data_IF_993493665260
#
_entry.id   IF_993493665260
#
_cell.length_a   1.000
_cell.length_b   1.000
_cell.length_c   1.000
_cell.angle_alpha   90.00
_cell.angle_beta   90.00
_cell.angle_gamma   90.00
#
_symmetry.space_group_name_H-M   'P 1'
#
loop_
_entity.id
_entity.type
_entity.pdbx_description
1 polymer ?
#
# COMPACT_ATOMS: atom_id res chain seq x y z
N UNK A 1 -21.19 -19.00 -46.66
CA UNK A 1 -22.63 -18.24 -47.38
C UNK A 1 -22.80 -18.27 -45.84
N UNK A 2 -23.14 -16.86 -44.91
CA UNK A 2 -24.43 -16.30 -43.92
C UNK A 2 -23.50 -15.05 -43.54
N UNK A 3 -23.96 -14.34 -44.21
CA UNK A 3 -25.08 -13.24 -44.06
C UNK A 3 -25.33 -12.21 -42.83
N UNK A 4 -24.93 -11.08 -43.08
CA UNK A 4 -24.32 -9.65 -42.56
C UNK A 4 -25.58 -9.11 -41.91
N UNK A 5 -25.73 -8.87 -40.87
CA UNK A 5 -26.68 -7.73 -40.26
C UNK A 5 -25.91 -6.67 -39.90
N UNK A 6 -26.66 -5.62 -40.70
CA UNK A 6 -26.14 -4.33 -40.16
C UNK A 6 -26.97 -3.80 -39.41
N UNK A 7 -26.66 -3.58 -37.80
CA UNK A 7 -27.51 -2.52 -36.74
C UNK A 7 -26.88 -1.33 -36.72
N UNK A 8 -27.72 -0.80 -37.40
CA UNK A 8 -28.25 0.95 -37.31
C UNK A 8 -27.59 1.82 -35.92
N UNK A 9 -27.14 2.86 -36.49
CA UNK A 9 -26.70 4.28 -35.51
C UNK A 9 -28.24 4.55 -34.56
N UNK A 10 -27.70 4.85 -33.05
CA UNK A 10 -28.58 5.52 -32.41
C UNK A 10 -27.91 6.49 -31.70
N UNK A 11 -27.40 7.92 -32.19
CA UNK A 11 -27.19 8.89 -31.52
C UNK A 11 -27.69 9.54 -30.31
N UNK A 12 -27.75 9.62 -29.47
CA UNK A 12 -28.85 10.26 -28.33
C UNK A 12 -27.52 11.33 -27.56
N UNK A 13 -28.34 12.67 -27.61
CA UNK A 13 -28.25 13.82 -27.91
C UNK A 13 -27.24 13.54 -26.12
N UNK A 14 -26.12 14.53 -25.72
CA UNK A 14 -25.65 15.34 -24.33
C UNK A 14 -26.44 16.62 -23.78
N UNK A 15 -27.50 16.42 -23.17
CA UNK A 15 -27.96 17.34 -22.64
C UNK A 15 -26.95 17.74 -21.14
N UNK A 16 -26.97 19.02 -21.37
CA UNK A 16 -25.72 19.18 -20.33
C UNK A 16 -26.71 20.11 -19.50
N UNK A 17 -26.46 19.17 -18.35
CA UNK A 17 -27.47 20.09 -17.49
C UNK A 17 -26.50 21.39 -16.74
N UNK A 18 -27.27 22.24 -16.09
CA UNK A 18 -26.68 23.35 -15.51
C UNK A 18 -25.76 22.96 -13.98
N UNK A 19 -24.77 23.88 -13.74
CA UNK A 19 -24.42 23.40 -12.90
C UNK A 19 -24.47 23.83 -11.70
N UNK A 20 -25.43 23.19 -10.65
CA UNK A 20 -25.93 23.84 -9.67
C UNK A 20 -24.65 23.98 -8.61
N UNK A 21 -24.22 25.53 -8.24
CA UNK A 21 -23.26 25.48 -7.33
C UNK A 21 -24.04 25.68 -5.82
N UNK A 22 -23.86 24.18 -5.33
CA UNK A 22 -24.22 23.80 -3.61
C UNK A 22 -23.18 24.49 -3.30
N UNK A 23 -23.51 25.33 -2.41
CA UNK A 23 -22.93 26.03 -1.01
C UNK A 23 -22.35 24.95 -0.44
N UNK A 24 -21.45 24.19 -0.43
CA UNK A 24 -21.34 22.61 0.37
C UNK A 24 -20.44 22.84 1.83
N UNK A 25 -21.50 22.79 2.53
CA UNK A 25 -20.90 22.84 3.96
C UNK A 25 -19.92 22.01 4.62
N UNK A 26 -18.68 22.65 4.58
CA UNK A 26 -17.58 21.70 4.56
C UNK A 26 -18.13 20.76 5.55
N UNK A 27 -17.32 19.35 5.19
CA UNK A 27 -17.24 17.95 5.76
C UNK A 27 -16.89 17.99 7.12
N UNK A 28 -17.15 17.87 8.54
CA UNK A 28 -17.41 18.36 9.48
C UNK A 28 -16.24 16.86 9.93
N UNK A 29 -15.19 16.94 10.39
CA UNK A 29 -14.54 15.70 11.32
C UNK A 29 -15.26 15.16 12.60
N UNK A 30 -14.97 14.10 12.73
CA UNK A 30 -15.38 13.85 14.19
C UNK A 30 -14.11 14.26 15.25
N UNK A 31 -14.30 14.28 16.82
CA UNK A 31 -13.79 14.71 17.49
C UNK A 31 -12.18 13.55 18.34
N UNK A 32 -12.81 12.57 17.83
CA UNK A 32 -11.91 11.34 17.77
C UNK A 32 -10.75 11.46 17.05
N UNK A 33 -11.64 11.68 15.67
CA UNK A 33 -10.77 11.67 14.31
C UNK A 33 -9.28 13.14 14.71
N UNK A 34 -9.83 14.09 15.03
CA UNK A 34 -9.50 14.96 15.27
C UNK A 34 -8.09 14.97 16.39
N UNK A 35 -8.34 14.07 17.18
CA UNK A 35 -7.51 13.97 18.71
C UNK A 35 -6.59 13.12 18.07
N UNK A 36 -6.87 11.54 17.13
CA UNK A 36 -5.95 11.01 16.43
C UNK A 36 -4.77 11.76 15.82
N UNK A 37 -5.66 12.49 15.23
CA UNK A 37 -4.84 13.46 13.81
C UNK A 37 -3.63 14.22 14.59
N UNK A 38 -4.45 14.91 15.63
CA UNK A 38 -3.26 15.56 16.60
C UNK A 38 -2.23 15.05 17.12
N UNK A 39 -2.73 13.87 17.25
CA UNK A 39 -0.98 13.09 18.31
C UNK A 39 -0.20 12.77 17.26
N UNK A 40 -0.73 12.27 16.04
CA UNK A 40 0.38 11.85 15.24
C UNK A 40 1.14 13.16 14.85
N UNK A 41 0.50 14.14 14.42
CA UNK A 41 1.31 15.20 14.32
C UNK A 41 2.52 15.71 15.23
N UNK A 42 1.76 15.75 16.40
CA UNK A 42 2.78 15.84 17.91
C UNK A 42 3.73 14.90 17.46
N UNK A 43 3.67 13.53 17.20
CA UNK A 43 4.63 12.47 17.63
C UNK A 43 5.81 12.35 16.31
N UNK A 44 4.92 13.04 14.87
CA UNK A 44 6.03 12.81 13.57
C UNK A 44 5.55 14.07 12.80
N UNK A 45 5.99 15.29 13.17
CA UNK A 45 5.57 16.76 12.46
C UNK A 45 5.82 16.53 11.10
N UNK A 46 6.59 16.07 10.81
CA UNK A 46 7.34 16.00 9.16
C UNK A 46 6.60 14.74 8.25
N UNK A 47 5.96 14.18 9.09
CA UNK A 47 5.00 13.02 7.90
C UNK A 47 3.93 13.32 7.50
N UNK A 48 3.91 14.61 7.51
CA UNK A 48 2.27 15.33 6.37
C UNK A 48 1.06 14.27 6.75
N UNK A 49 0.96 14.20 7.98
CA UNK A 49 -0.37 13.58 8.37
C UNK A 49 -1.90 14.39 7.84
N UNK A 50 -2.65 13.50 7.29
CA UNK A 50 -3.94 14.36 6.94
C UNK A 50 -5.05 13.28 6.91
N UNK A 51 -6.59 13.49 6.75
CA UNK A 51 -7.53 12.76 6.80
C UNK A 51 -8.34 12.91 5.62
N UNK A 52 -8.56 12.09 4.57
CA UNK A 52 -9.88 12.28 3.42
C UNK A 52 -11.22 11.49 3.87
N UNK A 53 -11.88 12.91 3.69
CA UNK A 53 -13.04 12.17 3.59
C UNK A 53 -14.08 12.06 2.85
N UNK A 54 -15.01 10.92 2.80
CA UNK A 54 -15.62 10.09 1.40
C UNK A 54 -17.13 10.31 2.34
N UNK A 55 -18.01 11.16 1.94
CA UNK A 55 -19.04 11.63 1.60
C UNK A 55 -19.00 12.63 3.95
N UNK A 56 -20.58 12.05 4.25
CA UNK A 56 -20.26 12.90 5.81
C UNK A 56 -19.81 11.46 6.59
N UNK A 57 -19.58 10.79 6.64
CA UNK A 57 -19.16 10.06 7.57
C UNK A 57 -18.04 9.00 7.60
N UNK A 58 -17.33 8.59 6.73
CA UNK A 58 -16.01 7.92 6.34
C UNK A 58 -15.09 8.79 6.24
N UNK A 59 -14.20 8.21 6.49
CA UNK A 59 -12.91 9.12 6.96
C UNK A 59 -11.29 7.91 7.00
N UNK A 60 -10.82 8.32 5.90
CA UNK A 60 -9.40 7.76 5.73
C UNK A 60 -7.83 8.52 5.89
N UNK A 61 -7.03 7.17 6.84
CA UNK A 61 -6.03 8.00 7.11
C UNK A 61 -4.88 8.33 6.18
N UNK A 62 -4.14 8.98 6.02
CA UNK A 62 -2.94 9.52 4.77
C UNK A 62 -1.91 9.87 5.63
N UNK A 63 -0.55 9.34 4.69
CA UNK A 63 0.49 9.79 5.40
C UNK A 63 1.47 10.32 3.93
N UNK A 64 1.25 11.79 3.94
CA UNK A 64 2.07 12.29 2.81
C UNK A 64 0.98 12.32 1.51
N UNK A 65 -0.14 12.31 1.81
CA UNK A 65 -1.38 12.71 0.84
C UNK A 65 -1.15 11.22 -0.23
N UNK A 66 -0.60 10.42 0.59
CA UNK A 66 -1.23 8.50 0.03
C UNK A 66 -2.06 8.13 1.33
N UNK A 67 -2.93 7.10 0.79
CA UNK A 67 -3.42 6.30 1.69
C UNK A 67 -2.51 5.09 2.20
N UNK A 68 -2.95 5.02 3.44
CA UNK A 68 -2.21 3.79 4.13
C UNK A 68 -2.64 2.58 4.30
N UNK A 69 -4.11 3.17 3.96
CA UNK A 69 -4.87 1.67 3.20
C UNK A 69 -6.11 1.84 2.16
N UNK A 70 -6.34 1.00 1.73
CA UNK A 70 -7.36 1.39 0.64
C UNK A 70 -8.89 1.24 1.04
N UNK A 71 -9.23 0.97 2.49
CA UNK A 71 -10.69 0.88 2.98
C UNK A 71 -10.87 2.41 3.51
N UNK A 72 -11.91 2.70 3.70
CA UNK A 72 -12.46 3.88 4.24
C UNK A 72 -12.92 3.68 6.02
N UNK A 73 -12.72 4.00 7.01
CA UNK A 73 -13.24 3.38 8.19
C UNK A 73 -14.23 4.70 8.70
N UNK A 74 -15.12 4.24 9.36
CA UNK A 74 -15.93 5.28 10.15
C UNK A 74 -15.46 6.50 11.33
N UNK A 75 -14.28 6.21 11.82
CA UNK A 75 -13.50 7.06 12.87
C UNK A 75 -12.37 7.22 12.82
N UNK A 76 -11.66 7.21 13.31
CA UNK A 76 -9.80 7.34 13.47
C UNK A 76 -10.09 7.40 15.23
N UNK A 77 -9.80 6.21 15.86
CA UNK A 77 -9.86 6.68 17.60
C UNK A 77 -7.91 5.89 17.89
N UNK A 78 -7.82 6.67 18.95
CA UNK A 78 -6.38 6.99 19.68
C UNK A 78 -6.74 5.87 20.71
N UNK A 79 -6.05 4.51 20.80
CA UNK A 79 -6.19 4.11 21.80
C UNK A 79 -5.03 4.23 22.86
N UNK A 80 -5.35 3.71 24.38
CA UNK A 80 -4.56 4.29 25.53
C UNK A 80 -3.23 3.93 25.42
N UNK A 81 -3.09 2.68 24.46
CA UNK A 81 -1.72 2.27 24.24
C UNK A 81 -0.61 3.09 23.22
N UNK A 82 -1.33 4.36 22.62
CA UNK A 82 -0.73 5.01 21.94
C UNK A 82 -1.25 4.63 20.40
N UNK A 83 -1.95 3.26 20.01
CA UNK A 83 -1.94 2.98 18.63
C UNK A 83 -3.01 3.78 17.98
N UNK A 84 -3.02 4.17 16.56
CA UNK A 84 -4.13 4.96 15.73
C UNK A 84 -5.09 3.73 15.74
N UNK A 85 -6.19 3.59 15.83
CA UNK A 85 -7.18 2.43 15.17
C UNK A 85 -8.10 3.28 14.34
N UNK A 86 -8.49 2.26 12.90
CA UNK A 86 -9.60 2.75 12.21
C UNK A 86 -11.01 1.70 12.68
N UNK A 87 -11.83 2.71 12.90
CA UNK A 87 -13.00 1.89 13.18
C UNK A 87 -14.09 1.35 11.95
N UNK A 88 -13.71 0.07 12.07
CA UNK A 88 -14.84 -0.66 10.71
C UNK A 88 -16.46 -0.32 11.43
N UNK A 89 -16.68 -0.99 12.88
CA UNK A 89 -18.07 -1.41 12.95
C UNK A 89 -18.39 -1.07 13.87
N UNK A 90 -19.72 -0.32 14.33
CA UNK A 90 -19.79 0.17 15.70
C UNK A 90 -20.38 -0.46 16.47
N UNK A 91 -21.48 -1.84 16.32
CA UNK A 91 -21.91 -2.42 16.45
C UNK A 91 -21.01 -3.58 17.70
N UNK A 92 -20.03 -3.81 16.85
CA UNK A 92 -18.74 -4.94 17.49
C UNK A 92 -17.81 -4.02 18.22
N UNK A 93 -17.69 -2.60 18.17
CA UNK A 93 -16.68 -2.18 18.32
C UNK A 93 -15.17 -2.28 17.84
N UNK A 94 -15.12 -3.22 16.59
CA UNK A 94 -14.26 -3.71 15.91
C UNK A 94 -13.22 -2.46 15.07
N UNK A 95 -12.11 -2.27 15.01
CA UNK A 95 -11.01 -1.28 14.78
C UNK A 95 -9.86 -2.37 13.85
N UNK A 96 -9.29 -1.19 13.09
CA UNK A 96 -7.97 -1.99 12.31
C UNK A 96 -6.62 -1.14 13.12
N UNK A 97 -5.89 -1.65 13.36
CA UNK A 97 -4.52 -0.83 13.62
C UNK A 97 -4.14 -0.35 12.21
N UNK A 98 -3.39 1.06 12.79
CA UNK A 98 -3.27 1.62 11.68
C UNK A 98 -1.69 2.11 11.18
N UNK A 99 -1.40 2.79 12.99
CA UNK A 99 -0.43 3.07 13.44
C UNK A 99 -0.01 2.77 14.46
N UNK A 100 1.35 2.56 14.76
CA UNK A 100 2.11 1.36 15.69
C UNK A 100 1.76 2.89 16.97
N UNK A 101 2.54 2.69 18.53
CA UNK A 101 2.84 3.73 19.07
C UNK A 101 3.25 4.55 18.96
N UNK A 102 4.65 4.21 17.86
CA UNK A 102 5.81 4.67 18.05
C UNK A 102 5.60 6.07 16.15
N UNK A 103 4.52 5.81 16.12
CA UNK A 103 4.07 6.92 14.42
C UNK A 103 4.10 5.85 13.21
N UNK A 104 4.67 5.05 13.32
CA UNK A 104 5.56 3.65 12.30
C UNK A 104 3.94 3.17 11.53
N UNK A 105 3.76 3.43 10.22
CA UNK A 105 2.52 2.44 9.74
C UNK A 105 2.55 1.02 10.34
N UNK A 106 1.70 0.18 10.13
CA UNK A 106 1.00 -1.16 10.21
C UNK A 106 1.43 -1.92 9.16
N UNK A 107 1.42 -1.36 7.96
CA UNK A 107 1.72 -1.73 6.69
C UNK A 107 0.76 -2.76 6.19
N UNK A 108 1.17 -3.49 5.47
CA UNK A 108 0.00 -5.07 4.34
C UNK A 108 -0.45 -5.65 5.32
N UNK A 109 0.27 -5.55 7.31
CA UNK A 109 -0.48 -6.46 8.42
C UNK A 109 -1.44 -6.14 8.71
N UNK A 110 -2.79 -6.63 8.04
CA UNK A 110 -3.87 -6.49 9.04
C UNK A 110 -4.04 -7.28 10.73
N UNK A 111 -4.16 -6.01 11.62
CA UNK A 111 -4.24 -6.38 12.71
C UNK A 111 -6.00 -5.41 12.95
N UNK A 112 -7.01 -6.30 13.63
CA UNK A 112 -7.83 -6.21 13.75
C UNK A 112 -8.13 -5.92 15.54
N UNK A 113 -8.40 -5.08 16.17
CA UNK A 113 -8.78 -5.27 17.69
C UNK A 113 -10.03 -5.00 18.10
N UNK A 114 -10.67 -4.94 19.32
CA UNK A 114 -11.86 -4.98 20.00
C UNK A 114 -11.72 -3.68 20.76
N UNK A 115 -12.40 -2.09 20.26
CA UNK A 115 -11.83 -1.12 21.28
C UNK A 115 -13.05 -1.01 22.20
N UNK A 116 -13.33 -1.48 23.31
CA UNK A 116 -13.93 -0.95 24.10
C UNK A 116 -14.59 0.28 24.76
N UNK A 117 -13.42 0.96 24.62
CA UNK A 117 -13.04 2.30 24.98
C UNK A 117 -14.08 3.28 23.92
N UNK A 118 -13.79 2.85 22.71
CA UNK A 118 -14.54 4.22 21.41
C UNK A 118 -16.07 4.02 21.71
N UNK A 119 -16.22 5.28 21.44
CA UNK A 119 -17.82 5.83 21.57
C UNK A 119 -17.87 6.60 20.02
N UNK A 120 -18.77 6.60 19.52
CA UNK A 120 -19.07 7.50 18.67
C UNK A 120 -19.72 8.85 18.96
N UNK A 121 -18.51 9.50 19.27
CA UNK A 121 -18.98 10.97 19.70
C UNK A 121 -19.58 12.07 18.72
N UNK A 122 -20.87 12.08 19.09
CA UNK A 122 -21.76 13.19 18.49
C UNK A 122 -21.22 14.25 17.99
N UNK A 123 -20.97 14.54 16.77
CA UNK A 123 -20.56 15.92 15.83
C UNK A 123 -20.64 16.97 16.76
N UNK A 124 -19.86 17.66 17.75
CA UNK A 124 -19.99 19.24 18.49
C UNK A 124 -19.75 19.92 17.89
N UNK A 125 -20.77 21.01 18.40
CA UNK A 125 -21.13 22.02 17.38
C UNK A 125 -19.89 23.17 16.91
N UNK A 126 -19.82 23.72 16.16
CA UNK A 126 -18.71 24.85 15.84
C UNK A 126 -18.73 25.88 17.16
N UNK A 127 -17.43 26.37 17.54
CA UNK A 127 -17.40 27.03 18.67
C UNK A 127 -16.62 27.66 18.07
N UNK A 128 -16.91 29.27 17.34
CA UNK A 128 -16.51 30.60 17.50
C UNK A 128 -15.73 31.11 18.35
N UNK A 129 -14.76 31.38 18.28
CA UNK A 129 -13.86 31.59 19.69
C UNK A 129 -14.13 33.38 19.68
N UNK A 130 -14.96 33.97 20.51
CA UNK A 130 -15.46 35.45 20.91
C UNK A 130 -14.23 35.23 21.85
N UNK A 131 -12.82 36.05 22.04
CA UNK A 131 -12.16 36.64 22.86
C UNK A 131 -12.63 37.75 23.55
N UNK A 132 -12.89 37.24 24.85
CA UNK A 132 -12.97 38.92 25.72
C UNK A 132 -12.28 37.98 27.28
N UNK A 133 -11.47 39.11 27.16
CA UNK A 133 -10.39 38.42 28.57
C UNK A 133 -10.47 40.34 29.32
N UNK A 134 -11.13 39.91 30.04
CA UNK A 134 -11.15 41.62 31.08
C UNK A 134 -10.41 40.85 32.32
N UNK A 135 -9.12 41.43 33.01
CA UNK A 135 -8.90 41.69 34.01
C UNK A 135 -8.66 40.38 35.03
N UNK A 136 -7.30 40.81 36.12
CA UNK A 136 -7.05 41.62 36.78
C UNK A 136 -5.88 41.36 37.69
N UNK A 137 -5.19 42.51 37.94
CA UNK A 137 -4.02 43.40 39.16
C UNK A 137 -2.66 42.75 38.71
N UNK A 138 -1.50 43.21 38.79
CA UNK A 138 -0.80 43.25 39.84
C UNK A 138 0.05 44.62 39.58
N UNK A 139 -0.13 45.36 40.37
CA UNK A 139 0.50 46.58 40.52
C UNK A 139 2.28 46.33 40.71
N UNK A 140 2.65 47.74 40.18
CA UNK A 140 4.19 47.94 40.73
C UNK A 140 4.39 48.99 40.05
N UNK A 141 5.23 49.93 40.11
CA UNK A 141 4.85 51.85 40.45
C UNK A 141 6.35 52.17 40.09
N UNK A 142 6.74 53.31 38.88
CA UNK A 142 7.92 53.70 38.72
C UNK A 142 7.73 54.32 36.91
N UNK A 143 7.49 55.32 36.80
CA UNK A 143 7.60 56.43 36.91
C UNK A 143 8.77 56.83 35.56
N UNK A 144 8.60 57.75 34.53
CA UNK A 144 9.40 57.91 33.66
C UNK A 144 8.59 58.36 32.56
N UNK A 145 8.67 59.84 32.23
CA UNK A 145 8.44 61.21 31.22
C UNK A 145 7.77 60.41 29.45
N UNK A 146 6.88 61.08 29.99
CA UNK A 146 6.40 61.70 28.30
C UNK A 146 7.00 62.21 27.25
N UNK A 147 6.63 62.04 26.04
CA UNK A 147 6.94 62.09 24.80
C UNK A 147 5.83 61.99 23.78
N UNK A 148 4.76 63.18 23.44
CA UNK A 148 3.79 62.95 22.33
C UNK A 148 4.64 62.89 20.75
N UNK A 149 4.35 61.75 19.96
CA UNK A 149 3.95 62.34 18.17
C UNK A 149 3.60 61.30 17.39
N UNK A 150 2.39 61.78 17.19
CA UNK A 150 2.20 61.29 15.44
C UNK A 150 2.42 60.31 14.35
N UNK A 151 1.06 59.65 13.61
CA UNK A 151 1.07 58.66 12.91
C UNK A 151 0.83 59.05 11.75
N UNK A 152 1.93 58.64 10.70
CA UNK A 152 2.54 58.99 9.03
C UNK A 152 2.78 57.33 8.51
N UNK A 153 2.40 57.15 7.67
CA UNK A 153 2.69 56.77 6.47
C UNK A 153 3.03 55.25 6.13
N UNK A 154 1.82 54.96 5.66
CA UNK A 154 1.93 54.55 3.91
C UNK A 154 3.20 53.40 3.33
N UNK A 155 3.16 52.31 3.59
CA UNK A 155 4.08 51.93 3.30
C UNK A 155 4.61 51.62 1.20
N UNK A 156 5.31 51.70 1.16
CA UNK A 156 4.94 51.62 -0.69
C UNK A 156 5.58 50.65 -1.16
N UNK A 157 5.18 49.64 -1.67
CA UNK A 157 5.82 48.73 -2.64
C UNK A 157 6.95 49.03 -3.73
N UNK A 158 7.93 49.26 -3.15
CA UNK A 158 8.60 49.30 -4.14
C UNK A 158 8.50 48.52 -5.31
N UNK A 159 7.96 48.70 -6.31
CA UNK A 159 8.07 48.28 -8.20
C UNK A 159 9.64 48.53 -8.48
N UNK A 160 10.75 47.42 -8.07
CA UNK A 160 11.70 47.29 -8.13
C UNK A 160 12.12 47.36 -9.95
N UNK A 161 12.05 48.20 -10.66
CA UNK A 161 12.29 48.22 -12.13
C UNK A 161 13.68 47.71 -12.48
N UNK A 162 13.65 46.29 -12.85
CA UNK A 162 14.30 45.27 -13.50
C UNK A 162 15.21 46.37 -14.30
N UNK A 163 16.55 46.39 -14.76
CA UNK A 163 17.40 46.83 -15.74
C UNK A 163 16.74 45.73 -17.66
N UNK A 164 16.41 46.61 -18.28
CA UNK A 164 16.45 46.18 -19.37
C UNK A 164 16.83 44.83 -19.82
N UNK A 165 18.53 44.64 -19.20
CA UNK A 165 19.43 43.61 -19.67
C UNK A 165 18.95 42.14 -19.12
N UNK A 166 18.64 42.52 -17.63
CA UNK A 166 18.42 41.90 -16.75
C UNK A 166 17.13 40.95 -17.25
N UNK A 167 15.95 41.94 -18.13
CA UNK A 167 14.44 41.29 -18.49
C UNK A 167 14.82 40.66 -20.09
N UNK A 168 15.92 40.62 -20.67
CA UNK A 168 16.44 39.90 -21.87
C UNK A 168 16.88 38.81 -21.70
N UNK A 169 17.44 38.91 -20.38
CA UNK A 169 18.11 37.17 -19.84
C UNK A 169 16.75 36.33 -19.61
N UNK A 170 15.82 36.95 -18.52
CA UNK A 170 14.84 36.44 -18.08
C UNK A 170 14.03 35.69 -19.07
N UNK A 171 13.53 36.44 -20.23
CA UNK A 171 13.06 35.97 -21.70
C UNK A 171 13.73 35.06 -22.47
N UNK A 172 15.01 35.19 -22.37
CA UNK A 172 15.67 34.00 -23.00
C UNK A 172 15.74 33.02 -22.68
N UNK A 173 15.73 32.50 -21.23
CA UNK A 173 15.80 31.37 -20.39
C UNK A 173 14.12 31.25 -20.59
N UNK A 174 13.18 31.72 -19.82
CA UNK A 174 11.64 31.60 -20.41
C UNK A 174 11.45 30.69 -21.94
N UNK A 175 12.30 31.17 -22.92
CA UNK A 175 12.09 30.67 -24.16
C UNK A 175 12.73 29.22 -24.08
N UNK A 176 14.04 29.22 -23.98
CA UNK A 176 14.44 28.42 -23.70
C UNK A 176 14.09 26.82 -22.88
N UNK A 177 13.15 27.42 -21.92
CA UNK A 177 12.32 26.14 -20.90
C UNK A 177 11.64 25.81 -21.96
N UNK A 178 10.81 26.39 -22.04
CA UNK A 178 9.36 26.03 -23.06
C UNK A 178 9.89 25.18 -24.29
N UNK A 179 11.17 25.82 -25.13
CA UNK A 179 11.61 24.91 -26.16
C UNK A 179 12.37 23.35 -25.49
N UNK A 180 12.86 23.28 -24.29
CA UNK A 180 13.36 22.36 -23.28
C UNK A 180 11.99 21.19 -23.60
N UNK A 181 10.72 22.03 -22.58
CA UNK A 181 9.50 21.21 -22.04
C UNK A 181 8.96 20.74 -23.25
N UNK A 182 9.21 21.25 -24.70
CA UNK A 182 8.05 20.79 -25.90
C UNK A 182 9.07 19.26 -26.30
N UNK A 183 10.44 19.77 -26.44
CA UNK A 183 11.28 18.78 -26.71
C UNK A 183 10.85 17.45 -25.59
N UNK A 184 11.56 17.43 -24.68
CA UNK A 184 10.83 16.54 -23.18
C UNK A 184 9.31 15.94 -23.58
N UNK A 185 8.52 16.61 -23.80
CA UNK A 185 7.01 15.97 -24.14
C UNK A 185 6.67 14.98 -25.74
N UNK A 186 8.01 15.58 -26.20
CA UNK A 186 8.04 14.61 -27.87
C UNK A 186 8.67 13.52 -27.59
N UNK A 187 9.57 13.88 -26.63
CA UNK A 187 10.61 12.20 -26.68
C UNK A 187 9.50 11.42 -25.32
N UNK A 188 9.09 12.13 -24.74
CA UNK A 188 7.80 10.94 -23.45
C UNK A 188 7.02 10.72 -24.57
N UNK A 189 6.27 11.22 -25.27
CA UNK A 189 5.18 10.52 -26.49
C UNK A 189 5.71 9.76 -27.39
N UNK A 190 7.30 9.91 -27.81
CA UNK A 190 7.89 9.12 -28.75
C UNK A 190 7.90 7.83 -27.45
N UNK A 191 8.39 7.55 -26.52
CA UNK A 191 8.63 6.71 -25.51
C UNK A 191 7.38 5.54 -25.56
N UNK A 192 6.32 6.25 -24.95
CA UNK A 192 4.82 5.94 -24.94
C UNK A 192 4.12 5.16 -26.21
N UNK A 193 4.58 5.25 -27.27
CA UNK A 193 4.42 5.28 -28.66
C UNK A 193 5.00 3.92 -28.78
N UNK A 194 6.31 3.86 -28.44
CA UNK A 194 7.05 2.51 -28.81
C UNK A 194 7.18 1.47 -27.69
N UNK A 195 6.48 1.97 -26.17
CA UNK A 195 5.62 1.21 -25.48
C UNK A 195 4.40 0.58 -25.93
N UNK A 196 3.55 1.44 -26.14
CA UNK A 196 1.99 0.77 -27.01
C UNK A 196 2.50 -0.39 -28.32
N UNK A 197 3.17 -0.22 -28.64
CA UNK A 197 3.85 -1.51 -29.58
C UNK A 197 4.36 -2.55 -29.17
N UNK A 198 5.45 -2.21 -28.68
CA UNK A 198 6.99 -3.40 -28.09
C UNK A 198 5.85 -3.83 -26.85
N UNK A 199 5.08 -3.82 -26.04
CA UNK A 199 4.45 -4.35 -24.56
C UNK A 199 3.60 -5.28 -25.43
N UNK A 200 2.71 -5.18 -26.25
CA UNK A 200 1.88 -6.29 -26.60
C UNK A 200 2.69 -7.10 -27.44
N UNK A 201 3.42 -6.68 -27.83
CA UNK A 201 4.39 -7.91 -28.70
C UNK A 201 5.44 -8.92 -28.04
N UNK A 202 6.14 -8.18 -27.08
CA UNK A 202 6.28 -8.63 -26.19
C UNK A 202 5.81 -9.63 -25.10
N UNK A 203 4.21 -9.48 -25.17
CA UNK A 203 3.21 -10.09 -24.65
C UNK A 203 3.14 -11.06 -25.18
N UNK A 204 2.82 -11.25 -26.64
CA UNK A 204 2.81 -12.41 -27.61
C UNK A 204 3.77 -13.28 -27.45
N UNK A 205 5.14 -12.35 -27.53
CA UNK A 205 5.68 -13.18 -27.69
C UNK A 205 6.09 -14.31 -26.55
N UNK A 206 5.79 -13.64 -25.57
CA UNK A 206 5.61 -14.39 -23.91
C UNK A 206 5.23 -15.54 -24.18
N UNK A 207 3.99 -15.31 -24.46
CA UNK A 207 2.75 -16.39 -25.13
C UNK A 207 3.16 -17.30 -25.70
N UNK A 208 3.64 -17.69 -26.92
CA UNK A 208 3.68 -17.80 -27.71
C UNK A 208 5.10 -19.07 -27.68
N UNK A 209 6.21 -18.41 -26.48
CA UNK A 209 7.28 -18.92 -25.85
C UNK A 209 6.84 -20.03 -24.79
N UNK A 210 5.91 -19.53 -23.75
CA UNK A 210 5.67 -20.52 -22.56
C UNK A 210 6.09 -22.02 -22.70
N UNK A 211 6.65 -22.45 -21.56
CA UNK A 211 6.56 -23.69 -21.98
C UNK A 211 5.94 -24.40 -21.28
N UNK A 212 5.39 -25.63 -22.13
CA UNK A 212 3.85 -25.84 -21.75
C UNK A 212 3.64 -27.00 -20.58
N UNK A 213 2.68 -27.01 -19.78
CA UNK A 213 2.99 -27.51 -18.17
C UNK A 213 3.48 -28.97 -18.26
N UNK A 214 3.30 -29.59 -19.04
CA UNK A 214 3.77 -30.98 -19.35
C UNK A 214 5.54 -31.59 -19.54
N UNK A 215 6.20 -30.01 -19.76
CA UNK A 215 7.37 -30.45 -19.59
C UNK A 215 8.24 -29.87 -18.32
N UNK A 216 7.00 -29.34 -17.42
CA UNK A 216 7.44 -29.17 -15.96
C UNK A 216 7.73 -30.68 -15.28
N UNK A 217 8.77 -31.48 -15.45
CA UNK A 217 9.11 -32.08 -14.06
C UNK A 217 9.88 -32.17 -13.03
N UNK A 218 8.46 -31.96 -11.57
CA UNK A 218 8.72 -31.90 -10.59
C UNK A 218 9.62 -32.13 -9.88
N UNK A 219 10.15 -33.55 -10.37
CA UNK A 219 11.25 -34.18 -9.41
C UNK A 219 12.60 -34.20 -10.02
N UNK A 220 12.84 -33.83 -11.06
CA UNK A 220 13.59 -33.07 -11.95
C UNK A 220 14.40 -31.83 -11.42
N UNK A 221 13.42 -30.78 -11.38
CA UNK A 221 13.83 -29.61 -11.10
C UNK A 221 13.75 -29.51 -9.32
N UNK A 222 13.43 -30.16 -8.76
CA UNK A 222 13.24 -29.94 -7.39
C UNK A 222 14.91 -30.46 -6.71
N UNK A 223 15.56 -31.78 -8.02
CA UNK A 223 16.79 -32.23 -7.53
C UNK A 223 17.86 -30.94 -8.28
N UNK A 224 17.59 -30.10 -9.00
CA UNK A 224 18.06 -29.20 -9.29
C UNK A 224 18.50 -28.47 -8.74
N UNK A 225 17.50 -27.86 -7.58
CA UNK A 225 17.31 -26.86 -6.59
C UNK A 225 18.28 -27.38 -5.58
N UNK A 226 17.73 -28.75 -5.03
CA UNK A 226 18.68 -29.42 -3.92
C UNK A 226 19.92 -29.32 -4.27
N UNK A 227 20.80 -29.48 -5.73
CA UNK A 227 21.93 -29.50 -5.82
C UNK A 227 22.42 -28.00 -6.10
N UNK A 228 21.55 -27.01 -5.19
CA UNK A 228 22.00 -25.74 -5.33
C UNK A 228 22.62 -25.02 -6.67
N UNK A 229 22.24 -25.06 -8.05
CA UNK A 229 22.32 -24.95 -9.55
C UNK A 229 22.04 -23.73 -9.64
N UNK A 230 20.83 -23.16 -8.97
CA UNK A 230 20.29 -21.74 -8.88
C UNK A 230 20.82 -21.12 -7.97
N UNK A 231 21.99 -21.39 -7.36
CA UNK A 231 22.68 -20.33 -6.64
C UNK A 231 24.06 -19.65 -7.53
N UNK A 232 24.08 -18.32 -6.77
CA UNK A 232 25.07 -17.58 -7.28
C UNK A 232 26.80 -18.25 -7.04
N UNK A 233 27.69 -17.76 -8.13
CA UNK A 233 28.82 -18.79 -7.68
C UNK A 233 29.69 -18.36 -6.07
N UNK A 234 29.05 -17.37 -5.89
CA UNK A 234 29.81 -16.55 -4.13
C UNK A 234 28.51 -17.22 -3.66
N UNK A 235 27.76 -18.09 -3.66
CA UNK A 235 26.84 -18.29 -2.52
C UNK A 235 27.31 -18.95 -1.19
N UNK A 236 27.26 -18.51 0.13
CA UNK A 236 28.21 -19.31 1.15
C UNK A 236 28.05 -20.93 0.84
N UNK A 237 26.22 -21.14 0.44
CA UNK A 237 25.79 -22.94 0.64
C UNK A 237 25.89 -23.12 -1.03
N UNK A 238 27.32 -22.98 -1.81
CA UNK A 238 27.43 -23.85 -2.94
C UNK A 238 27.78 -24.51 -2.91
N UNK A 239 28.30 -25.72 -3.12
CA UNK A 239 29.03 -26.80 -2.92
C UNK A 239 30.45 -26.00 -3.39
N UNK A 240 31.83 -26.56 -3.25
CA UNK A 240 32.69 -25.81 -3.91
C UNK A 240 33.42 -26.94 -3.60
N UNK A 241 34.16 -27.66 -5.28
CA UNK A 241 35.03 -28.37 -5.31
C UNK A 241 34.29 -29.89 -5.54
N UNK A 242 34.84 -30.79 -5.96
CA UNK A 242 34.05 -32.64 -6.88
C UNK A 242 33.69 -32.82 -5.65
N UNK A 243 34.26 -33.12 -4.48
CA UNK A 243 34.23 -33.66 -3.64
C UNK A 243 32.49 -33.72 -2.79
N UNK A 244 32.44 -31.89 -2.75
CA UNK A 244 31.61 -31.18 -1.95
C UNK A 244 30.36 -31.10 -3.08
N UNK A 245 30.65 -30.93 -4.17
CA UNK A 245 29.40 -31.39 -5.00
C UNK A 245 28.86 -32.59 -5.75
N UNK A 246 30.03 -33.91 -5.20
CA UNK A 246 29.55 -35.21 -5.34
C UNK A 246 28.41 -35.31 -4.17
N UNK A 247 28.74 -35.30 -3.18
CA UNK A 247 28.13 -35.37 -2.08
C UNK A 247 26.98 -34.38 -2.04
N UNK A 248 26.72 -33.53 -2.28
CA UNK A 248 25.24 -32.78 -2.34
C UNK A 248 24.94 -33.49 -3.35
N UNK A 249 25.14 -33.89 -4.63
CA UNK A 249 24.34 -34.97 -5.57
C UNK A 249 23.53 -35.99 -5.06
N UNK A 250 24.40 -36.51 -4.12
CA UNK A 250 23.59 -37.64 -3.42
C UNK A 250 22.86 -37.15 -2.22
N UNK A 251 22.93 -36.06 -1.38
CA UNK A 251 21.89 -36.01 -0.42
C UNK A 251 21.03 -35.65 -0.98
N UNK A 252 21.47 -34.81 -2.23
CA UNK A 252 20.03 -34.09 -3.06
C UNK A 252 19.29 -35.08 -3.85
N UNK A 253 19.78 -36.02 -4.09
CA UNK A 253 19.32 -37.79 -4.73
C UNK A 253 17.98 -38.13 -3.75
N UNK A 254 18.84 -38.44 -2.36
CA UNK A 254 18.16 -39.20 -1.49
C UNK A 254 17.00 -37.85 -0.74
N UNK A 255 17.16 -37.17 -0.55
CA UNK A 255 16.60 -36.19 -0.10
C UNK A 255 15.13 -35.88 -1.39
N UNK A 256 14.95 -36.16 -2.27
CA UNK A 256 13.92 -35.69 -3.17
C UNK A 256 13.85 -36.96 -3.60
N UNK A 257 14.26 -38.20 -3.16
CA UNK A 257 13.24 -39.83 -2.83
C UNK A 257 12.80 -39.97 -1.85
N UNK A 258 13.18 -39.49 -0.62
CA UNK A 258 12.74 -39.61 0.49
C UNK A 258 11.47 -38.52 0.05
N UNK A 259 11.29 -37.14 -0.07
CA UNK A 259 10.20 -36.38 -0.69
C UNK A 259 9.20 -37.00 -1.53
N UNK A 260 9.74 -37.44 -2.53
CA UNK A 260 8.82 -37.77 -3.04
C UNK A 260 8.17 -39.31 -3.11
N UNK A 261 8.45 -39.76 -2.52
CA UNK A 261 8.65 -41.65 -2.51
C UNK A 261 7.79 -42.06 -0.92
N UNK A 262 7.59 -41.44 0.17
CA UNK A 262 6.76 -41.41 1.37
C UNK A 262 6.08 -40.49 1.64
N UNK A 263 6.09 -39.28 1.28
CA UNK A 263 4.59 -37.97 1.84
C UNK A 263 3.92 -38.15 0.37
N UNK A 264 4.50 -37.49 -0.98
CA UNK A 264 4.61 -37.20 -2.11
C UNK A 264 4.73 -35.77 -2.01
N UNK A 265 4.46 -35.15 -3.61
CA UNK A 265 4.78 -33.77 -2.76
C UNK A 265 3.53 -33.40 -3.65
N UNK A 266 2.83 -32.19 -3.61
CA UNK A 266 1.58 -31.42 -4.34
C UNK A 266 2.24 -30.33 -5.04
N UNK A 267 1.90 -30.12 -6.67
CA UNK A 267 1.90 -29.35 -7.94
C UNK A 267 0.70 -28.82 -7.67
N UNK A 268 1.06 -27.69 -7.50
CA UNK A 268 -0.28 -26.46 -8.08
C UNK A 268 0.65 -25.37 -9.19
N UNK A 269 -0.43 -25.81 -10.11
CA UNK A 269 0.24 -24.85 -11.35
C UNK A 269 -0.88 -23.75 -11.72
N UNK A 270 -0.26 -22.32 -11.79
CA UNK A 270 -1.10 -21.31 -11.84
C UNK A 270 -0.37 -21.20 -13.62
N UNK A 271 -1.32 -20.58 -14.55
CA UNK A 271 -1.53 -20.25 -15.66
C UNK A 271 -1.22 -18.39 -16.02
N UNK A 272 -0.66 -17.70 -15.77
CA UNK A 272 -0.98 -16.42 -16.05
C UNK A 272 -1.32 -15.53 -17.27
N UNK A 273 -2.21 -16.30 -17.82
CA UNK A 273 -2.81 -15.52 -19.19
C UNK A 273 -1.63 -16.22 -20.51
N UNK A 274 -1.53 -17.40 -20.00
CA UNK A 274 -0.84 -17.85 -21.34
C UNK A 274 0.66 -17.84 -21.45
N UNK A 275 1.06 -16.10 -20.48
CA UNK A 275 2.52 -15.47 -20.77
C UNK A 275 3.38 -15.78 -19.81
N UNK A 276 3.21 -16.55 -18.76
CA UNK A 276 3.72 -17.35 -17.66
C UNK A 276 3.15 -18.33 -16.92
N UNK A 277 3.80 -19.39 -16.93
CA UNK A 277 3.00 -20.22 -16.00
C UNK A 277 4.16 -20.28 -14.45
N UNK A 278 3.17 -20.44 -13.60
CA UNK A 278 3.87 -20.02 -12.14
C UNK A 278 3.55 -21.63 -11.75
N UNK A 279 4.51 -22.36 -11.46
CA UNK A 279 4.49 -23.60 -10.16
C UNK A 279 4.96 -23.33 -9.05
N UNK A 280 4.33 -24.38 -8.19
CA UNK A 280 4.18 -24.26 -6.91
C UNK A 280 3.98 -25.96 -6.29
N UNK A 281 5.64 -26.35 -6.27
CA UNK A 281 5.24 -27.58 -5.17
C UNK A 281 5.68 -27.58 -3.67
N UNK A 282 4.85 -28.16 -3.33
CA UNK A 282 5.04 -28.11 -2.04
C UNK A 282 5.49 -29.29 -1.69
N UNK A 283 6.33 -29.80 -0.32
CA UNK A 283 7.14 -30.74 -0.15
C UNK A 283 6.74 -31.34 1.83
N UNK A 284 5.90 -31.96 2.03
CA UNK A 284 5.43 -31.93 2.87
C UNK A 284 6.30 -32.41 4.05
N UNK A 285 7.69 -33.39 3.49
CA UNK A 285 8.37 -34.57 4.72
C UNK A 285 9.36 -32.73 4.74
N UNK A 286 9.43 -31.62 4.24
CA UNK A 286 10.35 -30.45 5.08
C UNK A 286 9.79 -29.45 5.20
N UNK A 287 7.97 -29.14 4.98
CA UNK A 287 7.80 -28.00 5.20
C UNK A 287 7.88 -27.20 4.22
N UNK A 288 8.50 -27.11 2.91
CA UNK A 288 9.06 -26.22 2.44
C UNK A 288 8.06 -26.04 1.04
N UNK A 289 8.11 -25.00 0.76
CA UNK A 289 7.34 -24.95 -0.48
C UNK A 289 8.20 -24.10 -1.63
N UNK A 290 8.17 -24.52 -2.73
CA UNK A 290 9.51 -24.11 -3.70
C UNK A 290 8.55 -23.82 -5.23
N UNK A 291 8.84 -22.25 -5.63
CA UNK A 291 8.23 -21.50 -6.62
C UNK A 291 9.12 -21.47 -7.88
N UNK A 292 8.51 -21.84 -8.75
CA UNK A 292 9.49 -21.95 -10.32
C UNK A 292 8.41 -20.97 -11.08
N UNK A 293 8.91 -20.40 -12.33
CA UNK A 293 8.32 -19.52 -13.37
C UNK A 293 8.60 -20.27 -14.68
N UNK A 294 7.74 -20.77 -15.23
CA UNK A 294 7.95 -20.48 -16.92
C UNK A 294 8.04 -19.98 -17.54
N UNK A 295 8.86 -19.12 -18.79
CA UNK A 295 8.86 -17.71 -19.26
C UNK A 295 10.00 -18.26 -20.30
N UNK A 296 9.72 -18.06 -21.46
CA UNK A 296 11.13 -18.18 -22.83
C UNK A 296 11.65 -19.59 -23.23
N UNK A 297 10.57 -20.69 -22.91
CA UNK A 297 10.52 -22.15 -23.07
C UNK A 297 11.46 -22.68 -21.32
N UNK A 298 11.68 -22.30 -20.60
CA UNK A 298 12.73 -22.51 -19.93
C UNK A 298 11.84 -22.17 -18.31
N UNK A 299 12.34 -23.44 -17.85
CA UNK A 299 11.50 -22.89 -16.01
C UNK A 299 12.85 -22.41 -15.00
N UNK A 300 12.48 -21.51 -14.63
CA UNK A 300 13.47 -20.59 -13.49
C UNK A 300 12.85 -20.57 -12.08
N UNK A 301 13.57 -21.25 -11.35
CA UNK A 301 13.58 -21.24 -10.13
C UNK A 301 12.93 -19.43 -9.24
N UNK A 302 12.14 -19.22 -8.58
CA UNK A 302 12.23 -18.44 -7.97
C UNK A 302 12.66 -17.77 -6.81
N UNK A 303 12.32 -18.70 -5.84
CA UNK A 303 12.11 -18.67 -4.43
C UNK A 303 11.73 -19.89 -3.69
N UNK A 304 12.53 -20.60 -2.71
CA UNK A 304 11.57 -21.38 -1.56
C UNK A 304 11.55 -21.10 -0.13
N UNK A 305 10.21 -21.04 0.43
CA UNK A 305 9.66 -20.76 1.92
C UNK A 305 9.41 -21.88 2.13
N UNK A 306 9.28 -21.57 3.73
CA UNK A 306 9.04 -22.56 5.02
C UNK A 306 7.81 -22.25 5.16
N UNK A 307 7.22 -23.24 5.30
CA UNK A 307 5.11 -23.24 4.92
C UNK A 307 5.26 -23.68 6.48
N UNK A 308 3.97 -22.64 7.42
CA UNK A 308 4.11 -23.30 8.51
C UNK A 308 2.74 -23.65 8.07
N UNK A 309 2.30 -25.58 8.95
CA UNK A 309 1.37 -25.94 8.53
C UNK A 309 0.34 -25.09 8.96
N UNK A 310 -0.45 -25.28 7.60
CA UNK A 310 -1.62 -24.37 7.88
C UNK A 310 -3.00 -25.04 8.76
N UNK A 311 -2.62 -24.89 9.91
CA UNK A 311 -4.03 -25.83 10.61
C UNK A 311 -4.99 -25.49 10.89
N UNK A 312 -5.63 -25.29 9.80
CA UNK A 312 -7.15 -24.80 9.41
C UNK A 312 -8.09 -25.96 9.59
N UNK A 313 -7.68 -27.33 9.68
CA UNK A 313 -8.47 -28.24 9.44
C UNK A 313 -8.81 -29.00 10.58
N UNK A 314 -7.33 -29.03 12.13
CA UNK A 314 -7.68 -29.45 12.77
C UNK A 314 -8.31 -28.92 13.78
N UNK A 315 -8.87 -27.54 13.85
CA UNK A 315 -9.39 -26.64 14.90
C UNK A 315 -11.23 -26.97 14.45
N UNK A 316 -11.13 -27.41 13.26
CA UNK A 316 -12.50 -27.68 13.05
C UNK A 316 -13.63 -28.79 13.73
N UNK A 317 -12.51 -29.99 14.13
CA UNK A 317 -13.29 -31.44 14.25
C UNK A 317 -13.28 -32.03 15.69
N UNK A 318 -12.74 -30.23 16.79
CA UNK A 318 -12.71 -30.90 18.38
C UNK A 318 -14.29 -30.09 18.69
N UNK A 319 -14.49 -30.03 18.35
CA UNK A 319 -15.99 -28.47 18.65
C UNK A 319 -17.32 -29.19 18.86
N UNK A 320 -17.50 -30.56 19.18
CA UNK A 320 -18.54 -31.34 19.28
C UNK A 320 -18.69 -32.04 20.27
N UNK A 321 -17.92 -32.54 21.36
CA UNK A 321 -18.76 -33.22 22.82
C UNK A 321 -17.71 -32.97 24.08
N UNK A 322 -18.51 -32.57 25.07
CA UNK A 322 -18.16 -32.75 26.31
C UNK A 322 -19.71 -32.11 27.15
N UNK A 323 -20.60 -32.32 27.03
CA UNK A 323 -21.23 -31.74 28.31
C UNK A 323 -21.20 -32.74 29.00
N UNK A 324 -21.04 -33.10 30.43
CA UNK A 324 -20.94 -33.82 31.50
C UNK A 324 -20.95 -33.09 32.80
N UNK A 325 -21.75 -32.83 33.40
CA UNK A 325 -21.46 -32.37 34.78
C UNK A 325 -21.12 -33.21 35.80
N UNK A 326 -20.64 -33.23 36.81
CA UNK A 326 -20.50 -33.28 38.03
C UNK A 326 -20.38 -32.63 38.86
N UNK A 327 -21.69 -32.61 39.78
CA UNK A 327 -21.60 -31.79 40.69
C UNK A 327 -20.49 -33.00 42.00
N UNK A 328 -20.25 -32.64 42.83
CA UNK A 328 -20.12 -32.70 44.35
C UNK A 328 -19.13 -31.91 45.20
N UNK A 329 -20.36 -30.93 46.58
CA UNK A 329 -19.35 -30.92 47.53
C UNK A 329 -19.25 -32.45 47.94
N UNK A 330 -18.02 -32.48 48.98
CA UNK A 330 -17.84 -31.52 49.91
C UNK A 330 -16.56 -31.46 50.82
#
# INVERSE_FOLDING_TARGET
RRSYHHHHRSSMFSSSSPKTTTTTTPPTISQNTETALLHLKILKPVDGWSVQLRGSEEVRLLRRGVALTDNYFRDLYLEPAGRIVGIITETTKRGQVLVDPNGKPTGRTLQIITVASWNKSSTSTTTTTKMASSERTKTMRGSGTTTTTTPTTTGQQQQQVMSDDENRQILFYALCAIGGALVLKFVLNALFLVYIFVFPLAILYAIQTCPSMDTFDAKKELKRVMRGHHLPEDHPNKPRGWFNETMARVQATVATEVATGLSGYEVSVYNLLGAAILTKVYVPSVQMTYVWLGIVEKWRFVYGYETTPTTTAAAAANGSSSTSAYARRS
#
